data_IF_696218670197
#
_entry.id   IF_696218670197
#
_cell.length_a   1.000
_cell.length_b   1.000
_cell.length_c   1.000
_cell.angle_alpha   90.00
_cell.angle_beta   90.00
_cell.angle_gamma   90.00
#
_symmetry.space_group_name_H-M   'P 1'
#
loop_
_entity.id
_entity.type
_entity.pdbx_description
1 polymer ?
#
# COMPACT_ATOMS: atom_id res chain seq x y z
N UNK A 1 0.68 -0.61 14.32
CA UNK A 1 2.18 -1.44 13.56
C UNK A 1 3.03 -0.49 12.48
N UNK A 2 1.98 -0.25 11.54
CA UNK A 2 3.00 0.34 10.47
C UNK A 2 3.60 1.58 10.74
N UNK A 3 2.87 2.84 11.30
CA UNK A 3 3.35 4.16 12.26
C UNK A 3 4.89 3.83 12.84
N UNK A 4 5.06 2.38 13.69
CA UNK A 4 6.38 2.48 14.62
C UNK A 4 6.93 1.81 13.74
N UNK A 5 6.72 1.00 12.83
CA UNK A 5 7.78 0.75 11.79
C UNK A 5 8.35 1.69 11.33
N UNK A 6 7.46 2.39 10.81
CA UNK A 6 8.38 3.54 9.99
C UNK A 6 8.97 4.49 10.68
N UNK A 7 8.81 4.79 12.09
CA UNK A 7 9.35 5.65 12.92
C UNK A 7 10.83 4.86 13.83
N UNK A 8 10.58 3.62 13.75
CA UNK A 8 11.85 3.33 14.56
C UNK A 8 12.69 2.48 13.70
N UNK A 9 12.09 1.88 12.74
CA UNK A 9 13.45 1.16 11.45
C UNK A 9 13.47 1.70 10.44
N UNK A 10 12.80 3.40 10.25
CA UNK A 10 13.41 4.54 8.90
C UNK A 10 13.92 5.53 9.84
N UNK A 11 13.11 6.07 11.11
CA UNK A 11 13.65 7.53 11.85
C UNK A 11 13.15 8.04 10.92
N UNK A 12 11.71 7.98 10.12
CA UNK A 12 11.10 8.68 9.42
C UNK A 12 9.51 8.85 10.26
N UNK A 13 8.76 10.42 10.19
CA UNK A 13 7.85 10.93 10.83
C UNK A 13 7.07 10.62 9.98
N UNK A 14 5.45 9.95 9.91
CA UNK A 14 4.38 10.38 9.10
C UNK A 14 3.98 11.74 9.47
N UNK A 15 3.80 13.03 8.97
CA UNK A 15 3.46 13.98 9.35
C UNK A 15 1.70 14.40 8.77
N UNK A 16 1.53 14.00 7.94
CA UNK A 16 -0.27 13.72 7.51
C UNK A 16 -1.05 12.99 6.96
N UNK A 17 -2.32 12.19 7.23
CA UNK A 17 -2.68 11.77 6.62
C UNK A 17 -3.61 12.16 5.84
N UNK A 18 -3.46 11.68 4.49
CA UNK A 18 -4.75 12.17 3.27
C UNK A 18 -5.60 11.48 3.16
N UNK A 19 -6.85 11.29 3.59
CA UNK A 19 -8.10 10.25 3.27
C UNK A 19 -9.35 11.01 2.52
N UNK A 20 -10.24 10.29 1.49
CA UNK A 20 -11.50 10.99 1.88
C UNK A 20 -12.55 10.85 3.00
N UNK A 21 -13.66 10.62 2.89
CA UNK A 21 -14.89 11.28 4.41
C UNK A 21 -15.25 9.91 4.79
N UNK A 22 -14.74 8.91 4.39
CA UNK A 22 -15.22 7.27 4.68
C UNK A 22 -15.65 7.43 5.80
N UNK A 23 -16.42 6.65 6.97
CA UNK A 23 -17.10 6.09 8.14
C UNK A 23 -15.97 6.53 8.80
N UNK A 24 -14.98 5.24 8.39
CA UNK A 24 -14.02 4.85 9.25
C UNK A 24 -13.03 5.93 9.09
N UNK A 25 -13.06 6.82 8.69
CA UNK A 25 -12.00 7.89 8.90
C UNK A 25 -12.15 9.08 9.49
N UNK A 26 -13.75 9.13 9.88
CA UNK A 26 -14.10 10.32 10.23
C UNK A 26 -14.45 10.40 11.67
N UNK A 27 -14.44 8.80 12.30
CA UNK A 27 -14.80 8.75 13.80
C UNK A 27 -13.71 9.74 15.13
N UNK A 28 -14.41 9.73 15.67
CA UNK A 28 -13.89 10.49 17.02
C UNK A 28 -12.29 9.88 17.36
N UNK A 29 -12.81 8.44 17.62
CA UNK A 29 -11.40 7.34 17.89
C UNK A 29 -10.75 7.52 16.84
N UNK A 30 -10.67 7.66 15.80
CA UNK A 30 -9.44 7.95 14.64
C UNK A 30 -9.01 9.58 15.00
N UNK A 31 -9.28 10.16 14.99
CA UNK A 31 -9.11 11.89 14.59
C UNK A 31 -8.09 12.07 16.12
N UNK A 32 -8.59 11.54 17.51
CA UNK A 32 -8.28 11.32 19.03
C UNK A 32 -6.64 10.42 18.56
N UNK A 33 -6.75 9.52 18.10
CA UNK A 33 -5.41 8.60 17.71
C UNK A 33 -4.17 9.41 16.71
N UNK A 34 -5.01 10.43 15.38
CA UNK A 34 -4.16 11.17 14.69
C UNK A 34 -3.57 12.12 15.29
N UNK A 35 -4.17 12.55 16.36
CA UNK A 35 -3.81 14.19 17.52
C UNK A 35 -2.89 13.60 17.98
N UNK A 36 -3.38 12.48 18.83
CA UNK A 36 -2.22 11.96 19.86
C UNK A 36 -0.56 11.72 19.29
N UNK A 37 -0.68 11.38 18.05
CA UNK A 37 0.20 10.63 17.07
C UNK A 37 0.88 12.22 16.33
N UNK A 38 0.43 13.28 16.99
CA UNK A 38 0.68 14.30 15.74
C UNK A 38 0.57 14.51 14.24
N UNK A 39 -0.18 13.57 13.62
CA UNK A 39 -0.75 13.08 12.39
C UNK A 39 -1.31 14.00 11.83
N UNK A 40 -1.33 15.14 10.89
CA UNK A 40 -2.43 16.35 10.53
C UNK A 40 -3.60 15.48 9.42
N UNK A 41 -4.61 15.60 9.99
CA UNK A 41 -5.54 14.62 8.36
C UNK A 41 -6.24 15.92 8.27
N UNK A 42 -6.03 15.61 6.74
CA UNK A 42 -6.54 15.66 5.50
C UNK A 42 -7.78 15.15 4.74
N UNK A 43 -8.74 15.77 4.81
CA UNK A 43 -9.97 15.25 4.08
C UNK A 43 -10.35 15.71 2.92
N UNK A 44 -9.88 14.58 2.13
CA UNK A 44 -10.69 15.38 0.46
C UNK A 44 -12.13 16.15 0.83
N UNK A 45 -12.01 16.91 -0.54
CA UNK A 45 -13.41 17.43 -0.37
C UNK A 45 -14.59 16.69 -1.28
N UNK A 46 -16.00 16.24 -0.27
CA UNK A 46 -17.02 15.74 -1.24
C UNK A 46 -17.14 15.75 -2.53
N UNK A 47 -17.22 14.51 -3.33
CA UNK A 47 -17.57 14.72 -4.81
C UNK A 47 -16.47 15.18 -5.78
N UNK A 48 -15.43 14.92 -4.51
CA UNK A 48 -13.70 15.20 -5.47
C UNK A 48 -12.83 14.25 -5.79
N UNK A 49 -13.41 12.81 -5.78
CA UNK A 49 -12.55 11.64 -6.19
C UNK A 49 -11.16 11.48 -6.71
N UNK A 50 -10.52 12.89 -7.74
CA UNK A 50 -9.34 13.61 -8.02
C UNK A 50 -8.46 13.32 -6.97
N UNK A 51 -8.81 13.98 -5.47
CA UNK A 51 -8.20 14.54 -4.80
C UNK A 51 -7.54 13.33 -3.69
N UNK A 52 -7.87 12.48 -4.28
CA UNK A 52 -7.50 10.49 -3.38
C UNK A 52 -7.36 9.64 -4.33
N UNK A 53 -7.15 10.42 -6.17
CA UNK A 53 -6.63 9.74 -6.91
C UNK A 53 -5.14 8.76 -6.90
N UNK A 54 -4.42 9.53 -6.02
CA UNK A 54 -3.18 8.31 -5.79
C UNK A 54 -3.74 6.89 -5.28
N UNK A 55 -4.45 7.11 -4.06
CA UNK A 55 -4.75 5.68 -2.83
C UNK A 55 -5.85 5.31 -3.89
N UNK A 56 -6.20 5.49 -4.74
CA UNK A 56 -7.60 4.83 -5.35
C UNK A 56 -7.44 4.23 -6.75
N UNK A 57 -6.16 4.96 -7.40
CA UNK A 57 -5.08 4.38 -8.76
C UNK A 57 -4.28 3.13 -8.04
N UNK A 58 -3.41 2.80 -6.82
CA UNK A 58 -2.70 1.94 -6.06
C UNK A 58 -3.91 0.88 -5.92
N UNK A 59 -4.95 1.00 -5.01
CA UNK A 59 -6.38 0.23 -4.64
C UNK A 59 -6.52 -0.75 -6.10
N UNK A 60 -6.69 0.09 -6.95
CA UNK A 60 -7.29 -0.54 -8.62
C UNK A 60 -6.15 -1.20 -8.93
N UNK A 61 -4.69 -0.88 -9.15
CA UNK A 61 -3.73 -2.25 -9.57
C UNK A 61 -3.57 -3.07 -8.84
N UNK A 62 -3.53 -3.06 -7.68
CA UNK A 62 -3.68 -4.38 -6.52
C UNK A 62 -4.68 -4.68 -7.19
N UNK A 63 -6.01 -4.50 -6.75
CA UNK A 63 -6.69 -5.81 -7.16
C UNK A 63 -6.79 -6.42 -8.10
N UNK A 64 -6.39 -5.67 -9.18
CA UNK A 64 -6.35 -6.29 -10.67
C UNK A 64 -5.36 -7.37 -10.93
N UNK A 65 -4.08 -6.62 -10.66
CA UNK A 65 -3.20 -8.02 -10.10
C UNK A 65 -3.55 -9.35 -9.37
N UNK A 66 -4.36 -9.21 -8.02
CA UNK A 66 -4.39 -10.06 -7.34
C UNK A 66 -5.78 -10.76 -8.39
N UNK A 67 -6.63 -10.28 -8.84
CA UNK A 67 -7.84 -10.99 -9.42
C UNK A 67 -7.01 -11.65 -11.09
N UNK A 68 -5.72 -11.36 -11.68
CA UNK A 68 -4.96 -11.94 -12.46
C UNK A 68 -4.31 -13.28 -11.80
N UNK A 69 -3.86 -12.76 -11.30
CA UNK A 69 -2.95 -14.02 -9.75
C UNK A 69 -3.48 -15.27 -10.04
N UNK A 70 -5.08 -15.08 -9.16
CA UNK A 70 -5.95 -16.22 -8.83
C UNK A 70 -6.56 -16.44 -9.87
N UNK A 71 -6.70 -15.89 -10.83
CA UNK A 71 -7.80 -16.55 -12.06
C UNK A 71 -6.57 -17.22 -13.45
N UNK A 72 -5.48 -17.34 -12.84
CA UNK A 72 -3.99 -18.00 -13.47
C UNK A 72 -3.69 -19.67 -12.47
N UNK A 73 -4.04 -19.36 -11.75
CA UNK A 73 -3.91 -20.87 -10.62
C UNK A 73 -5.36 -21.61 -10.02
N UNK A 74 -5.33 -22.84 -9.65
CA UNK A 74 -6.71 -23.59 -9.37
C UNK A 74 -6.67 -23.16 -7.70
N UNK A 75 -6.11 -22.78 -7.18
CA UNK A 75 -5.43 -22.24 -5.94
C UNK A 75 -7.04 -21.49 -5.09
N UNK A 76 -7.72 -21.90 -4.09
CA UNK A 76 -9.09 -21.22 -3.32
C UNK A 76 -8.85 -19.77 -3.28
N UNK A 77 -10.30 -19.11 -2.97
CA UNK A 77 -10.25 -17.88 -2.67
C UNK A 77 -9.71 -17.32 -1.64
N UNK A 78 -9.50 -18.28 -0.97
CA UNK A 78 -8.73 -17.97 0.65
C UNK A 78 -7.60 -17.70 0.40
N UNK A 79 -6.97 -17.76 -0.65
CA UNK A 79 -5.41 -17.20 -0.70
C UNK A 79 -5.28 -16.23 -1.21
N UNK A 80 -6.44 -15.28 -1.69
CA UNK A 80 -6.66 -13.89 -2.04
C UNK A 80 -5.81 -12.75 -1.30
N UNK A 81 -5.41 -12.83 0.02
CA UNK A 81 -4.90 -12.32 1.05
C UNK A 81 -3.11 -12.27 0.76
N UNK A 82 -2.47 -13.46 0.53
CA UNK A 82 -1.39 -14.53 0.11
C UNK A 82 -1.34 -13.32 -1.47
N UNK A 83 -2.06 -13.54 -1.93
CA UNK A 83 -2.48 -12.99 -3.65
C UNK A 83 -1.77 -11.49 -3.37
N UNK A 84 -2.51 -10.41 -2.93
CA UNK A 84 -2.49 -9.28 -2.37
C UNK A 84 -1.55 -8.62 -1.63
N UNK A 85 -0.30 -9.76 -0.86
CA UNK A 85 0.88 -9.51 -0.62
C UNK A 85 2.08 -10.19 -1.19
N UNK A 86 1.55 -10.55 -2.02
CA UNK A 86 2.27 -10.82 -3.07
C UNK A 86 2.38 -9.48 -4.22
N UNK A 87 1.17 -9.47 -4.92
CA UNK A 87 0.78 -8.03 -5.40
C UNK A 87 1.59 -6.70 -4.47
N UNK A 88 1.90 -6.64 -3.79
CA UNK A 88 2.16 -5.39 -3.30
C UNK A 88 3.68 -5.40 -3.14
N UNK A 89 3.99 -6.52 -3.11
CA UNK A 89 5.47 -6.70 -2.54
C UNK A 89 6.33 -6.80 -4.54
N UNK A 90 5.56 -7.11 -5.25
CA UNK A 90 6.23 -7.22 -6.87
C UNK A 90 6.27 -5.30 -7.07
N UNK A 91 4.67 -4.58 -6.60
CA UNK A 91 4.97 -3.50 -6.92
C UNK A 91 5.51 -2.42 -5.88
N UNK A 92 6.33 -2.89 -4.87
CA UNK A 92 7.03 -1.62 -4.32
C UNK A 92 8.66 -2.61 -4.90
N UNK A 93 8.78 -3.34 -6.01
CA UNK A 93 9.77 -3.65 -6.08
C UNK A 93 10.21 -3.62 -7.65
N UNK A 94 9.56 -3.24 -8.35
CA UNK A 94 10.03 -2.70 -9.66
C UNK A 94 9.17 -0.87 -9.83
N UNK A 95 10.32 -0.51 -10.45
CA UNK A 95 10.66 0.95 -10.95
C UNK A 95 8.73 1.31 -11.66
N UNK A 96 8.37 2.59 -11.29
CA UNK A 96 7.60 3.44 -11.82
C UNK A 96 7.94 4.60 -12.51
N UNK A 97 6.98 4.54 -13.63
CA UNK A 97 7.28 5.32 -15.19
C UNK A 97 7.88 6.87 -14.33
N UNK A 98 7.31 7.51 -12.90
CA UNK A 98 7.65 8.72 -12.31
C UNK A 98 8.90 9.12 -12.46
N UNK A 99 9.60 7.74 -12.01
CA UNK A 99 11.16 7.42 -10.96
C UNK A 99 12.01 6.70 -11.83
N UNK A 100 13.01 6.50 -11.59
CA UNK A 100 13.77 5.83 -12.09
C UNK A 100 14.45 4.40 -11.04
N UNK A 101 13.66 4.61 -10.11
CA UNK A 101 14.23 4.36 -8.74
C UNK A 101 12.81 3.25 -8.31
N UNK A 102 13.36 2.00 -7.46
CA UNK A 102 12.24 1.24 -6.89
C UNK A 102 11.57 2.19 -5.77
N UNK A 103 10.32 1.57 -5.58
CA UNK A 103 9.56 2.11 -3.89
C UNK A 103 10.50 1.20 -3.13
N UNK A 104 11.20 0.18 -3.32
CA UNK A 104 11.66 -0.13 -2.46
C UNK A 104 13.12 0.42 -1.87
N UNK A 105 13.76 0.67 -3.24
CA UNK A 105 14.72 1.22 -2.64
C UNK A 105 14.61 2.65 -2.21
N UNK A 106 13.42 3.74 -2.93
CA UNK A 106 13.21 4.81 -1.87
C UNK A 106 13.06 4.79 -0.66
N UNK A 107 12.30 3.70 -0.11
CA UNK A 107 11.82 3.34 1.16
C UNK A 107 13.51 2.94 1.94
N UNK A 108 14.14 1.95 1.74
CA UNK A 108 15.09 1.71 2.41
C UNK A 108 16.42 1.94 1.87
N UNK A 109 16.86 2.46 1.07
CA UNK A 109 17.90 2.92 0.49
C UNK A 109 18.65 1.68 -0.29
N UNK A 110 18.13 0.68 -0.31
CA UNK A 110 18.70 -1.08 -0.88
C UNK A 110 17.81 -1.44 -2.26
N UNK A 111 18.43 -1.80 -2.89
CA UNK A 111 17.96 -2.22 -4.24
C UNK A 111 17.77 -3.49 -4.33
N UNK A 112 15.92 -3.68 -4.19
CA UNK A 112 15.77 -5.15 -3.98
C UNK A 112 16.11 -6.56 -4.38
N UNK A 113 16.77 -7.55 -4.08
CA UNK A 113 16.54 -8.88 -4.44
C UNK A 113 15.67 -8.97 -5.32
N UNK A 114 15.65 -9.47 -6.51
CA UNK A 114 14.49 -10.33 -7.30
C UNK A 114 15.25 -12.05 -7.51
N UNK A 115 15.68 -12.46 -7.07
CA UNK A 115 16.61 -13.85 -7.27
C UNK A 115 15.30 -14.59 -6.96
N UNK A 116 14.98 -14.38 -6.02
CA UNK A 116 13.73 -15.10 -5.06
C UNK A 116 12.34 -15.40 -5.45
N UNK A 117 11.94 -14.03 -6.72
CA UNK A 117 10.87 -14.12 -6.85
C UNK A 117 10.52 -15.35 -7.61
N UNK A 118 9.38 -15.93 -7.38
CA UNK A 118 8.73 -17.30 -8.34
C UNK A 118 7.01 -16.79 -9.12
N UNK A 119 6.58 -17.57 -10.29
CA UNK A 119 5.35 -17.27 -10.74
C UNK A 119 4.38 -17.84 -9.16
N UNK A 120 3.34 -16.84 -9.30
CA UNK A 120 2.33 -16.92 -8.21
C UNK A 120 1.54 -18.37 -8.43
N UNK A 121 1.35 -19.32 -7.39
CA UNK A 121 0.89 -20.33 -7.43
C UNK A 121 1.91 -21.89 -7.47
N UNK A 122 2.67 -21.67 -8.06
CA UNK A 122 3.96 -22.51 -8.24
C UNK A 122 3.97 -23.39 -7.02
N UNK A 123 4.50 -24.80 -7.28
CA UNK A 123 4.63 -25.91 -6.54
C UNK A 123 5.86 -25.20 -5.59
N UNK A 124 6.26 -25.75 -4.30
CA UNK A 124 7.12 -25.63 -3.57
C UNK A 124 8.49 -26.37 -3.91
#
# INVERSE_FOLDING_TARGET
VFKNEVENQLGKTIKALRSDRSGEYISQEFKDYLKACGIVQQLTPPYTPQHNGVSERRNRTLLNMVRSMMSLTTLSLSFWDYALETAARILNMVPTMKVNKTPYELWHGKVPNLSYLKVWGCEA
#
